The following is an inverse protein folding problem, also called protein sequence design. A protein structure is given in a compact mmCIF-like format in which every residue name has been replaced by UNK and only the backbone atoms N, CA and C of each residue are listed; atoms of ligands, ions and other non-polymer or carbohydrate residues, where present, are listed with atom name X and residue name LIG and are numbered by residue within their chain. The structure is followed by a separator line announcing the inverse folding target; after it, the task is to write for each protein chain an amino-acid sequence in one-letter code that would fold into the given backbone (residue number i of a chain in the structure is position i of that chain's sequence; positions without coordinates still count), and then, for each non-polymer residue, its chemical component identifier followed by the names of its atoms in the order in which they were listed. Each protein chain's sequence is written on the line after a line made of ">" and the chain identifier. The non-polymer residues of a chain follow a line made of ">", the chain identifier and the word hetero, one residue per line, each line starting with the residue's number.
data_IF_715180865353
#
_entry.id   IF_715180865353
#
_cell.length_a   1.000
_cell.length_b   1.000
_cell.length_c   1.000
_cell.angle_alpha   90.00
_cell.angle_beta   90.00
_cell.angle_gamma   90.00
#
_symmetry.space_group_name_H-M   'P 1'
#
loop_
_entity.id
_entity.type
_entity.pdbx_description
1 polymer ?
#
# COMPACT_ATOMS: atom_id res chain seq x y z
N UNK A 1 51.70 -54.74 0.22
CA UNK A 1 50.74 -53.07 0.37
C UNK A 1 49.51 -53.44 0.24
N UNK A 2 49.48 -53.79 -1.79
CA UNK A 2 48.39 -53.70 -2.40
C UNK A 2 46.98 -55.01 -1.79
N UNK A 3 47.73 -55.31 -1.64
CA UNK A 3 46.71 -56.59 -1.65
C UNK A 3 45.95 -56.51 0.23
N UNK A 4 46.87 -55.88 0.99
CA UNK A 4 46.50 -55.26 2.41
C UNK A 4 45.31 -54.42 2.37
N UNK A 5 45.29 -52.99 1.46
CA UNK A 5 44.39 -52.29 1.22
C UNK A 5 42.96 -52.92 0.37
N UNK A 6 43.05 -53.94 -0.25
CA UNK A 6 42.02 -54.54 -1.12
C UNK A 6 40.40 -54.73 0.21
N UNK A 7 40.89 -55.96 0.34
CA UNK A 7 40.49 -56.89 1.45
C UNK A 7 39.40 -55.92 2.12
N UNK A 8 39.51 -55.26 2.83
CA UNK A 8 38.74 -54.26 3.37
C UNK A 8 38.14 -53.51 2.92
N UNK A 9 37.75 -52.97 1.43
CA UNK A 9 37.53 -51.74 1.38
C UNK A 9 36.71 -52.63 0.21
N UNK A 10 36.49 -53.98 -0.12
CA UNK A 10 35.25 -54.77 -0.65
C UNK A 10 34.96 -55.51 0.27
N UNK A 11 35.05 -55.50 1.85
CA UNK A 11 34.07 -55.18 2.93
C UNK A 11 32.96 -54.64 3.34
N UNK A 12 33.93 -53.29 3.12
CA UNK A 12 33.78 -52.02 3.56
C UNK A 12 32.27 -51.74 2.23
N UNK A 13 32.30 -52.14 1.01
CA UNK A 13 31.58 -51.66 -0.53
C UNK A 13 30.19 -53.05 -0.07
N UNK A 14 30.52 -54.21 0.37
CA UNK A 14 29.58 -55.03 1.11
C UNK A 14 28.41 -54.40 2.15
N UNK A 15 29.05 -54.08 3.44
CA UNK A 15 28.22 -53.41 4.30
C UNK A 15 28.18 -52.17 3.99
N UNK A 16 28.42 -51.07 2.87
CA UNK A 16 27.71 -50.14 2.41
C UNK A 16 26.19 -50.44 1.69
N UNK A 17 26.23 -51.55 0.91
CA UNK A 17 25.34 -52.08 -0.29
C UNK A 17 24.30 -52.66 0.92
N UNK A 18 24.28 -53.16 1.93
CA UNK A 18 23.60 -53.77 2.83
C UNK A 18 22.67 -53.06 3.45
N UNK A 19 23.62 -51.83 3.81
CA UNK A 19 22.62 -50.63 4.82
C UNK A 19 22.08 -49.39 3.80
N UNK A 20 22.39 -49.70 2.22
CA UNK A 20 22.18 -48.73 1.63
C UNK A 20 22.82 -47.55 1.67
N UNK A 21 23.79 -47.34 2.30
CA UNK A 21 24.84 -46.25 2.66
C UNK A 21 25.78 -45.85 1.25
N UNK A 22 26.28 -45.14 1.30
CA UNK A 22 27.07 -44.01 -0.04
C UNK A 22 29.11 -44.89 0.29
N UNK A 23 29.24 -45.36 -0.68
CA UNK A 23 30.76 -45.64 -0.18
C UNK A 23 31.61 -44.74 -1.07
N UNK A 24 32.38 -44.10 -0.79
CA UNK A 24 33.36 -42.91 -1.03
C UNK A 24 34.62 -43.19 -1.07
N UNK A 25 35.41 -44.43 -1.62
CA UNK A 25 37.10 -44.33 -1.09
C UNK A 25 37.85 -43.59 -1.61
N UNK A 26 37.40 -42.36 -2.90
CA UNK A 26 38.61 -41.64 -3.19
C UNK A 26 37.72 -39.95 -2.35
N UNK A 27 37.00 -40.18 -1.22
CA UNK A 27 36.45 -38.91 -0.71
C UNK A 27 36.04 -37.96 -1.71
N UNK A 28 35.23 -38.17 -2.60
CA UNK A 28 35.03 -36.91 -3.39
C UNK A 28 33.85 -36.28 -3.14
N UNK A 29 33.91 -35.10 -3.37
CA UNK A 29 32.88 -34.32 -3.08
C UNK A 29 31.48 -34.17 -3.52
N UNK A 30 30.83 -35.22 -3.02
CA UNK A 30 29.27 -35.43 -3.86
C UNK A 30 28.18 -34.71 -3.14
N UNK A 31 28.45 -33.76 -2.21
CA UNK A 31 27.45 -33.07 -1.80
C UNK A 31 26.85 -33.63 -0.73
N UNK A 32 26.74 -34.62 -0.28
CA UNK A 32 26.06 -36.07 0.76
C UNK A 32 25.63 -35.04 2.04
N UNK A 33 27.21 -34.03 2.53
CA UNK A 33 26.68 -33.19 3.55
C UNK A 33 24.79 -32.32 3.32
N UNK A 34 24.95 -31.98 2.38
CA UNK A 34 23.94 -30.99 2.12
C UNK A 34 22.46 -31.91 1.88
N UNK A 35 22.40 -32.93 1.50
CA UNK A 35 21.74 -33.65 0.90
C UNK A 35 20.70 -34.72 2.51
N UNK A 36 21.63 -34.92 3.42
CA UNK A 36 21.75 -35.58 4.67
C UNK A 36 21.06 -34.50 6.04
N UNK A 37 21.42 -32.79 5.43
CA UNK A 37 20.74 -32.29 6.47
C UNK A 37 19.40 -32.20 6.70
N UNK A 38 18.78 -32.42 7.91
CA UNK A 38 17.35 -32.74 8.51
C UNK A 38 16.63 -30.96 8.12
N UNK A 39 15.80 -31.08 6.51
CA UNK A 39 15.01 -29.75 6.80
C UNK A 39 14.55 -29.19 7.70
N UNK A 40 14.55 -28.03 7.97
CA UNK A 40 13.73 -27.07 9.15
C UNK A 40 12.90 -26.46 8.88
N UNK A 41 12.48 -26.70 7.76
CA UNK A 41 11.70 -25.67 7.36
C UNK A 41 10.17 -25.51 7.66
N UNK A 42 9.84 -27.08 8.51
CA UNK A 42 8.32 -26.96 8.83
C UNK A 42 8.70 -26.04 10.21
N UNK A 43 9.95 -26.27 11.22
CA UNK A 43 10.05 -25.43 12.65
C UNK A 43 10.02 -23.77 11.98
N UNK A 44 10.96 -23.59 10.99
CA UNK A 44 10.45 -22.24 10.72
C UNK A 44 9.64 -21.48 10.19
N UNK A 45 8.57 -22.79 9.93
CA UNK A 45 7.07 -22.24 9.31
C UNK A 45 5.62 -21.90 10.04
N UNK A 46 6.24 -22.95 11.04
CA UNK A 46 5.46 -22.48 12.68
C UNK A 46 6.03 -20.97 13.32
N UNK A 47 7.03 -20.86 12.97
CA UNK A 47 7.92 -19.70 13.98
C UNK A 47 6.49 -18.51 14.34
N UNK A 48 5.33 -18.30 13.93
CA UNK A 48 4.30 -17.61 14.15
C UNK A 48 3.27 -18.33 14.72
N UNK A 49 2.53 -18.19 15.53
CA UNK A 49 1.20 -19.27 15.96
C UNK A 49 0.35 -19.21 14.15
N UNK A 50 -0.07 -20.32 14.16
CA UNK A 50 -1.54 -20.21 13.25
C UNK A 50 -2.58 -19.33 13.92
N UNK A 51 -3.33 -18.54 12.91
CA UNK A 51 -4.62 -17.77 13.17
C UNK A 51 -5.75 -19.20 14.07
N UNK A 52 -6.15 -19.46 15.61
CA UNK A 52 -6.82 -20.00 15.70
C UNK A 52 -7.94 -20.17 15.95
N UNK A 53 -8.80 -19.10 15.89
CA UNK A 53 -10.19 -18.41 16.04
C UNK A 53 -10.21 -16.71 15.73
N UNK A 54 -10.63 -16.10 15.00
CA UNK A 54 -11.29 -15.05 14.28
C UNK A 54 -12.41 -14.46 15.00
N UNK A 55 -12.71 -13.47 15.49
CA UNK A 55 -13.91 -12.92 15.77
C UNK A 55 -15.15 -13.40 14.79
N UNK A 56 -14.86 -13.28 13.54
CA UNK A 56 -16.10 -14.33 12.61
C UNK A 56 -16.35 -15.03 13.01
N UNK A 57 -15.49 -16.26 13.20
CA UNK A 57 -15.69 -17.83 13.79
C UNK A 57 -16.49 -17.53 14.91
N UNK A 58 -16.47 -16.61 15.82
CA UNK A 58 -17.60 -16.58 16.74
C UNK A 58 -18.79 -16.02 16.17
N UNK A 59 -18.85 -14.92 15.49
CA UNK A 59 -20.24 -14.53 14.68
C UNK A 59 -20.93 -16.06 14.35
N UNK A 60 -20.08 -16.26 13.26
CA UNK A 60 -21.04 -17.81 13.11
C UNK A 60 -21.37 -19.01 13.78
N UNK A 61 -20.63 -18.86 14.57
CA UNK A 61 -21.10 -20.05 15.69
C UNK A 61 -22.52 -19.74 16.69
N UNK A 62 -22.28 -18.26 16.98
CA UNK A 62 -23.31 -17.60 17.53
C UNK A 62 -24.54 -17.48 17.04
N UNK A 63 -24.70 -17.26 15.40
CA UNK A 63 -25.45 -16.69 14.55
C UNK A 63 -27.40 -17.66 14.82
N UNK A 64 -27.11 -19.37 14.62
CA UNK A 64 -27.68 -19.92 14.89
C UNK A 64 -28.83 -19.74 16.12
N UNK A 65 -28.34 -19.08 17.54
CA UNK A 65 -28.57 -18.96 18.48
C UNK A 65 -29.32 -17.49 18.25
N UNK A 66 -29.22 -16.59 17.51
CA UNK A 66 -29.91 -15.54 16.81
C UNK A 66 -29.65 -14.53 17.56
N UNK A 67 -27.99 -14.85 18.16
CA UNK A 67 -27.28 -13.88 19.05
C UNK A 67 -26.63 -13.16 18.46
N UNK A 68 -26.00 -11.61 18.79
CA UNK A 68 -25.02 -10.54 17.50
C UNK A 68 -24.14 -10.21 18.27
N UNK A 69 -22.88 -10.30 18.05
CA UNK A 69 -21.77 -10.33 18.70
C UNK A 69 -21.26 -8.91 18.02
N UNK A 70 -20.51 -8.01 18.40
CA UNK A 70 -20.31 -6.20 18.33
C UNK A 70 -18.67 -6.99 18.40
N UNK A 71 -18.04 -6.15 17.50
CA UNK A 71 -16.62 -5.85 17.41
C UNK A 71 -16.14 -4.66 17.82
N UNK A 72 -16.01 -4.08 18.98
CA UNK A 72 -15.63 -3.07 19.28
C UNK A 72 -14.71 -2.78 18.43
N UNK A 73 -13.54 -3.24 18.27
CA UNK A 73 -12.19 -2.47 17.52
C UNK A 73 -12.39 -2.21 15.98
N UNK A 74 -13.15 -2.60 15.37
CA UNK A 74 -13.58 -2.76 14.15
C UNK A 74 -14.55 -1.23 14.25
N UNK A 75 -15.43 -1.13 15.12
CA UNK A 75 -16.41 -0.66 15.14
C UNK A 75 -15.46 1.43 15.50
N UNK A 76 -14.65 1.34 16.47
CA UNK A 76 -13.42 1.80 17.10
C UNK A 76 -12.74 2.84 15.49
N UNK A 77 -12.82 1.90 14.71
CA UNK A 77 -11.96 1.96 13.55
C UNK A 77 -12.45 2.46 12.50
N UNK A 78 -13.81 1.63 12.14
CA UNK A 78 -14.83 2.94 11.13
C UNK A 78 -15.06 3.71 11.74
N UNK A 79 -15.67 4.30 13.03
CA UNK A 79 -15.72 5.62 13.34
C UNK A 79 -14.25 6.06 13.07
N UNK A 80 -13.05 6.19 13.57
CA UNK A 80 -11.98 6.76 12.64
C UNK A 80 -11.65 7.25 11.54
N UNK A 81 -12.08 6.04 11.21
CA UNK A 81 -12.13 6.71 9.38
C UNK A 81 -13.02 7.52 8.90
N UNK A 82 -14.68 7.29 9.57
CA UNK A 82 -15.42 8.01 9.26
C UNK A 82 -15.62 9.88 9.47
N UNK A 83 -14.56 9.51 10.94
CA UNK A 83 -14.56 11.13 11.08
C UNK A 83 -13.79 11.43 10.39
N UNK A 84 -12.35 11.08 9.79
CA UNK A 84 -11.48 11.48 8.80
C UNK A 84 -12.27 12.41 7.66
N UNK A 85 -13.15 11.14 7.07
CA UNK A 85 -13.61 11.61 5.92
C UNK A 85 -14.57 12.56 5.79
N UNK A 86 -15.33 12.93 7.50
CA UNK A 86 -16.01 14.57 7.45
C UNK A 86 -14.69 15.63 7.25
N UNK A 87 -13.97 14.92 8.05
CA UNK A 87 -12.94 16.34 8.18
C UNK A 87 -12.69 17.15 6.88
N UNK A 88 -12.11 15.92 6.32
CA UNK A 88 -12.05 16.12 4.91
C UNK A 88 -13.22 16.89 3.45
N UNK A 89 -14.06 16.36 4.29
CA UNK A 89 -15.48 17.22 3.36
C UNK A 89 -15.71 18.37 3.82
N UNK A 90 -15.62 18.73 5.22
CA UNK A 90 -16.02 19.54 5.57
C UNK A 90 -14.81 21.24 5.12
N UNK A 91 -13.19 20.52 5.26
CA UNK A 91 -12.32 21.18 4.69
C UNK A 91 -12.36 21.73 3.31
N UNK A 92 -12.76 20.49 2.37
CA UNK A 92 -12.99 20.61 1.01
C UNK A 92 -14.35 21.44 0.34
N UNK A 93 -15.29 21.53 1.27
CA UNK A 93 -16.59 22.53 1.79
C UNK A 93 -15.91 24.09 1.76
N UNK A 94 -15.34 24.21 2.89
CA UNK A 94 -14.64 25.67 3.35
C UNK A 94 -13.47 26.04 2.07
N UNK A 95 -12.77 25.65 1.84
CA UNK A 95 -11.90 25.57 0.76
C UNK A 95 -12.78 26.13 -0.49
N UNK A 96 -13.49 25.44 -1.20
CA UNK A 96 -14.36 25.71 -1.89
C UNK A 96 -15.14 26.94 -1.52
N UNK A 97 -15.78 26.87 -0.26
CA UNK A 97 -16.25 28.30 -0.11
C UNK A 97 -15.69 29.41 -0.29
N UNK A 98 -14.26 29.14 0.13
CA UNK A 98 -13.53 30.65 0.45
C UNK A 98 -12.40 30.89 -1.36
N UNK A 99 -12.56 29.77 -1.79
CA UNK A 99 -12.47 29.86 -3.46
C UNK A 99 -13.54 30.88 -4.22
N UNK A 100 -14.89 30.18 -4.22
CA UNK A 100 -16.03 31.19 -4.35
C UNK A 100 -15.93 32.48 -3.93
N UNK A 101 -16.25 32.66 -2.88
CA UNK A 101 -16.00 33.84 -2.32
C UNK A 101 -14.84 34.61 -2.70
N UNK A 102 -13.94 34.11 -2.98
CA UNK A 102 -12.50 35.21 -3.12
C UNK A 102 -13.08 35.71 -4.87
N UNK A 103 -13.52 34.40 -5.81
CA UNK A 103 -13.86 34.67 -7.20
C UNK A 103 -15.19 35.73 -7.51
N UNK A 104 -15.80 35.92 -6.37
CA UNK A 104 -17.18 36.83 -6.24
C UNK A 104 -16.31 38.25 -5.81
N UNK A 105 -15.38 38.58 -5.03
CA UNK A 105 -14.89 39.79 -4.82
C UNK A 105 -14.32 40.28 -6.16
N UNK A 106 -13.32 39.03 -6.95
CA UNK A 106 -12.29 39.56 -8.08
C UNK A 106 -13.76 39.56 -9.42
N UNK A 107 -14.32 39.67 -9.59
CA UNK A 107 -15.90 39.69 -10.50
C UNK A 107 -16.19 41.19 -10.11
N UNK A 108 -16.94 41.08 -8.71
CA UNK A 108 -16.90 42.82 -8.61
C UNK A 108 -15.98 43.49 -8.85
N UNK A 109 -14.84 43.04 -8.27
CA UNK A 109 -13.51 43.47 -8.86
C UNK A 109 -13.02 44.53 -10.36
N UNK A 110 -12.95 43.54 -11.36
CA UNK A 110 -13.65 43.62 -12.25
C UNK A 110 -14.82 44.59 -13.09
N UNK A 111 -15.65 44.46 -12.37
CA UNK A 111 -16.84 44.98 -12.62
C UNK A 111 -16.26 47.16 -12.42
N UNK A 112 -15.99 47.37 -11.79
CA UNK A 112 -15.88 49.05 -11.39
C UNK A 112 -14.93 49.57 -11.77
N UNK A 113 -13.88 48.65 -12.51
CA UNK A 113 -12.45 48.82 -13.24
C UNK A 113 -13.13 48.68 -14.16
N UNK A 114 -13.89 47.94 -15.25
CA UNK A 114 -14.83 47.83 -17.05
C UNK A 114 -15.48 49.21 -16.89
N UNK A 115 -16.36 49.23 -15.47
CA UNK A 115 -16.95 50.28 -15.24
C UNK A 115 -16.30 51.88 -15.61
N UNK A 116 -15.12 51.66 -14.79
CA UNK A 116 -14.29 53.33 -14.94
C UNK A 116 -13.68 53.50 -16.50
N UNK A 117 -12.98 52.22 -16.67
CA UNK A 117 -12.37 52.19 -18.08
C UNK A 117 -13.60 52.55 -19.16
N UNK A 118 -14.98 52.42 -18.94
CA UNK A 118 -15.75 52.52 -20.00
C UNK A 118 -16.22 53.80 -19.92
N UNK A 119 -16.13 54.79 -18.89
CA UNK A 119 -16.26 56.36 -19.18
C UNK A 119 -15.21 56.66 -19.26
N UNK A 120 -13.91 56.55 -18.92
CA UNK A 120 -12.64 56.83 -19.55
C UNK A 120 -12.49 56.63 -20.92
N UNK A 121 -12.76 55.64 -21.29
CA UNK A 121 -12.55 55.64 -23.06
C UNK A 121 -13.86 56.81 -23.64
N UNK A 122 -15.43 56.82 -23.19
CA UNK A 122 -15.99 57.71 -24.03
C UNK A 122 -15.58 58.86 -23.74
N UNK A 123 -15.07 59.82 -22.46
CA UNK A 123 -14.89 60.89 -22.28
C UNK A 123 -13.63 61.24 -23.16
N UNK A 124 -12.57 60.12 -23.62
CA UNK A 124 -11.67 60.07 -24.82
C UNK A 124 -12.14 60.10 -26.01
N UNK A 125 -13.26 59.53 -26.61
CA UNK A 125 -14.13 59.76 -27.86
C UNK A 125 -14.45 60.83 -27.96
N UNK A 126 -15.14 61.27 -27.29
CA UNK A 126 -15.90 62.11 -26.98
C UNK A 126 -14.89 63.73 -27.42
N UNK A 127 -13.95 63.99 -26.52
CA UNK A 127 -13.01 65.24 -26.81
C UNK A 127 -12.07 64.65 -27.74
N UNK A 128 -11.87 63.46 -28.43
CA UNK A 128 -11.34 63.13 -30.10
C UNK A 128 -12.62 63.83 -31.15
N UNK A 129 -13.77 63.36 -31.22
CA UNK A 129 -14.53 63.99 -31.43
C UNK A 129 -14.90 65.28 -32.01
N UNK A 130 -14.92 65.94 -30.40
CA UNK A 130 -14.78 68.12 -30.45
C UNK A 130 -13.49 68.59 -30.71
N UNK A 131 -12.26 67.31 -31.25
CA UNK A 131 -11.63 68.44 -31.74
C UNK A 131 -11.28 67.90 -33.53
N UNK A 132 -11.83 67.10 -33.58
CA UNK A 132 -11.99 66.97 -35.38
C UNK A 132 -12.92 67.58 -36.12
N UNK A 133 -13.30 68.89 -35.38
CA UNK A 133 -14.63 69.89 -35.51
C UNK A 133 -14.14 71.08 -35.98
N UNK A 134 -12.40 71.33 -35.05
CA UNK A 134 -11.83 72.56 -35.07
C UNK A 134 -10.45 72.73 -35.62
N UNK A 135 -10.66 71.91 -36.66
CA UNK A 135 -9.82 71.56 -37.75
C UNK A 135 -9.92 72.12 -39.39
N UNK A 136 -9.69 73.26 -40.16
CA UNK A 136 -10.11 73.81 -41.21
C UNK A 136 -9.42 73.13 -42.59
#
# INVERSE_FOLDING_TARGET
>A
MALLLRYPADDLKTQCRIFSLNFNPQRLRLGNKVLRQRLRGPALAAWYPRKTVSFRDLQDAYRPLGLTVFDEYEDDREERTAAGMTLILVQRLLLTSIQNHDRRRRRNRQDHTGVTMSYVVGIQQTQLSLRSVDTP
#
